data_IF_218733948280
#
_entry.id   IF_218733948280
#
_cell.length_a   1.000
_cell.length_b   1.000
_cell.length_c   1.000
_cell.angle_alpha   90.00
_cell.angle_beta   90.00
_cell.angle_gamma   90.00
#
_symmetry.space_group_name_H-M   'P 1'
#
loop_
_entity.id
_entity.type
_entity.pdbx_description
1 polymer ?
#
# COMPACT_ATOMS: atom_id res chain seq x y z
N UNK A 1 3.10 -14.39 -33.66
CA UNK A 1 2.07 -14.89 -33.26
C UNK A 1 1.91 -14.42 -32.08
N UNK A 2 0.41 -13.98 -31.53
CA UNK A 2 0.26 -13.72 -30.18
C UNK A 2 -0.18 -15.03 -29.14
N UNK A 3 1.17 -14.81 -28.55
CA UNK A 3 0.62 -15.97 -27.90
C UNK A 3 0.04 -16.23 -26.24
N UNK A 4 -0.29 -15.00 -25.99
CA UNK A 4 -1.30 -14.95 -25.23
C UNK A 4 -2.73 -15.55 -25.46
N UNK A 5 -3.02 -15.48 -26.44
CA UNK A 5 -4.44 -15.63 -27.24
C UNK A 5 -4.62 -17.58 -27.43
N UNK A 6 -3.48 -17.68 -27.99
CA UNK A 6 -3.79 -18.69 -28.90
C UNK A 6 -2.22 -19.85 -28.49
N UNK A 7 -1.41 -19.56 -27.82
CA UNK A 7 -0.87 -20.45 -26.89
C UNK A 7 -0.63 -20.90 -25.54
N UNK A 8 -0.47 -19.90 -24.55
CA UNK A 8 -0.45 -19.91 -23.09
C UNK A 8 -1.13 -18.25 -22.68
N UNK A 9 -2.06 -18.11 -21.74
CA UNK A 9 -3.27 -19.26 -21.62
C UNK A 9 -4.00 -19.88 -22.99
N UNK A 10 -4.22 -19.20 -23.36
CA UNK A 10 -4.42 -20.17 -24.96
C UNK A 10 -6.43 -19.81 -25.10
N UNK A 11 -6.75 -20.49 -25.87
CA UNK A 11 -8.55 -20.27 -25.77
C UNK A 11 -9.06 -18.85 -25.81
N UNK A 12 -8.57 -18.22 -26.95
CA UNK A 12 -8.95 -16.92 -26.67
C UNK A 12 -8.75 -15.60 -26.09
N UNK A 13 -8.00 -16.14 -25.00
CA UNK A 13 -7.98 -15.16 -24.00
C UNK A 13 -7.22 -14.06 -24.26
N UNK A 14 -7.86 -12.79 -23.46
CA UNK A 14 -7.27 -11.41 -24.34
C UNK A 14 -6.71 -10.79 -22.75
N UNK A 15 -6.12 -10.39 -22.11
CA UNK A 15 -6.03 -9.33 -21.01
C UNK A 15 -7.18 -7.94 -20.62
N UNK A 16 -7.34 -7.66 -19.95
CA UNK A 16 -8.40 -6.49 -20.01
C UNK A 16 -7.53 -5.69 -19.63
N UNK A 17 -5.78 -5.62 -19.13
CA UNK A 17 -5.65 -4.56 -18.26
C UNK A 17 -4.15 -4.14 -19.92
N UNK A 18 -3.45 -3.06 -19.11
CA UNK A 18 -2.85 -2.67 -20.11
C UNK A 18 -0.89 -3.59 -20.22
N UNK A 19 -1.03 -4.21 -21.74
CA UNK A 19 0.43 -4.62 -21.54
C UNK A 19 1.15 -3.76 -21.96
N UNK A 20 2.80 -3.76 -21.45
CA UNK A 20 3.75 -3.08 -22.27
C UNK A 20 4.54 -3.48 -22.79
N UNK A 21 5.89 -3.12 -23.57
CA UNK A 21 6.75 -3.55 -24.12
C UNK A 21 7.75 -4.29 -23.24
N UNK A 22 7.83 -5.38 -23.99
CA UNK A 22 9.48 -6.41 -22.53
C UNK A 22 10.72 -5.12 -22.36
N UNK A 23 11.14 -5.07 -21.14
CA UNK A 23 12.30 -4.83 -20.29
C UNK A 23 13.33 -5.63 -19.75
N UNK A 24 13.97 -5.55 -19.52
CA UNK A 24 14.95 -6.25 -18.48
C UNK A 24 14.23 -5.07 -16.93
N UNK A 25 14.15 -6.32 -16.23
CA UNK A 25 13.55 -5.80 -14.83
C UNK A 25 15.25 -5.76 -13.68
N UNK A 26 16.12 -6.57 -14.23
CA UNK A 26 17.45 -6.61 -13.38
C UNK A 26 18.85 -6.93 -14.19
N UNK A 27 19.83 -6.29 -13.87
CA UNK A 27 21.20 -6.41 -14.31
C UNK A 27 21.28 -5.04 -14.26
N UNK A 28 22.58 -4.74 -15.32
CA UNK A 28 23.29 -3.28 -15.98
C UNK A 28 22.01 -2.90 -16.49
N UNK A 29 21.36 -3.35 -17.69
CA UNK A 29 20.67 -2.94 -18.21
C UNK A 29 19.00 -2.62 -17.96
N UNK A 30 18.87 -3.02 -16.40
CA UNK A 30 17.49 -2.45 -15.80
C UNK A 30 16.82 -1.37 -16.00
N UNK A 31 15.53 -1.40 -16.57
CA UNK A 31 14.58 -0.29 -16.95
C UNK A 31 14.91 0.48 -15.10
N UNK A 32 14.89 1.85 -15.65
CA UNK A 32 14.85 2.92 -14.46
C UNK A 32 13.62 2.83 -13.35
N UNK A 33 12.23 2.50 -14.05
CA UNK A 33 11.37 2.28 -13.04
C UNK A 33 11.62 0.88 -11.35
N UNK A 34 11.91 -0.05 -12.45
CA UNK A 34 12.16 -1.47 -11.79
C UNK A 34 13.48 -1.14 -10.55
N UNK A 35 14.31 -0.25 -11.10
CA UNK A 35 15.39 0.33 -10.17
C UNK A 35 14.65 1.29 -8.87
N UNK A 36 14.10 2.07 -9.17
CA UNK A 36 12.81 2.35 -8.69
C UNK A 36 12.30 2.02 -7.42
N UNK A 37 11.02 0.88 -8.00
CA UNK A 37 10.34 -0.52 -7.11
C UNK A 37 11.00 -0.96 -6.26
N UNK A 38 12.47 -1.45 -6.83
CA UNK A 38 13.37 -2.21 -5.78
C UNK A 38 14.05 -1.45 -4.70
N UNK A 39 14.22 -0.23 -4.83
CA UNK A 39 15.02 0.23 -3.77
C UNK A 39 13.92 0.68 -2.87
N UNK A 40 12.74 1.52 -3.02
CA UNK A 40 11.75 1.18 -2.29
C UNK A 40 11.40 0.43 -1.21
N UNK A 41 11.23 -1.02 -1.60
CA UNK A 41 10.69 -1.75 -1.09
C UNK A 41 11.49 -3.12 -0.70
N UNK A 42 11.70 -3.68 0.56
CA UNK A 42 12.23 -4.49 0.89
C UNK A 42 12.51 -6.09 -0.21
N UNK A 43 13.60 -6.67 -0.21
CA UNK A 43 13.46 -8.14 -1.15
C UNK A 43 12.67 -9.30 -0.31
N UNK A 44 11.63 -9.66 -1.52
CA UNK A 44 10.30 -10.39 -0.90
C UNK A 44 11.59 -11.67 -0.72
N UNK A 45 12.48 -12.21 -1.16
CA UNK A 45 13.33 -13.27 -1.00
C UNK A 45 14.86 -12.67 -1.06
N UNK A 46 15.76 -13.60 -0.44
CA UNK A 46 17.02 -13.34 -0.47
C UNK A 46 17.85 -14.38 -0.84
N UNK A 47 17.41 -15.94 -1.16
CA UNK A 47 17.19 -16.78 -1.89
C UNK A 47 17.41 -16.75 -3.24
N UNK A 48 18.58 -16.51 -4.48
CA UNK A 48 18.43 -16.80 -5.92
C UNK A 48 18.46 -17.80 -6.38
N UNK A 49 17.59 -17.87 -7.80
CA UNK A 49 18.07 -19.48 -8.04
C UNK A 49 19.77 -19.64 -8.78
N UNK A 50 20.25 -20.83 -9.06
CA UNK A 50 21.12 -21.11 -9.85
C UNK A 50 22.05 -20.50 -10.74
N UNK A 51 20.94 -20.50 -11.66
CA UNK A 51 20.77 -20.32 -12.79
C UNK A 51 20.44 -18.73 -13.28
N UNK A 52 20.79 -17.76 -12.71
CA UNK A 52 20.72 -16.16 -13.12
C UNK A 52 21.73 -15.72 -14.12
N UNK A 53 20.87 -15.60 -15.22
CA UNK A 53 21.47 -14.88 -16.54
C UNK A 53 21.45 -13.10 -17.25
N UNK A 54 21.88 -12.88 -15.66
CA UNK A 54 22.27 -11.39 -15.81
C UNK A 54 23.07 -10.89 -14.71
N UNK A 55 23.98 -9.74 -15.23
CA UNK A 55 24.46 -9.23 -13.86
C UNK A 55 24.85 -7.27 -13.94
N UNK A 56 24.97 -6.97 -13.14
CA UNK A 56 25.21 -7.77 -11.92
C UNK A 56 24.35 -8.33 -10.76
N UNK A 57 24.12 -8.89 -9.93
CA UNK A 57 23.04 -9.60 -9.32
C UNK A 57 23.47 -8.58 -7.83
N UNK A 58 22.28 -8.33 -7.62
CA UNK A 58 22.04 -6.88 -6.43
C UNK A 58 21.25 -7.84 -5.32
N UNK A 59 21.07 -7.89 -4.07
CA UNK A 59 20.33 -7.93 -2.96
C UNK A 59 19.15 -6.80 -3.39
N UNK A 60 18.38 -7.76 -3.35
CA UNK A 60 16.86 -6.35 -3.65
C UNK A 60 16.25 -7.08 -5.16
N UNK A 61 16.95 -7.86 -5.89
CA UNK A 61 16.56 -7.74 -7.52
C UNK A 61 14.91 -8.94 -7.50
N UNK A 62 14.51 -8.78 -8.85
CA UNK A 62 13.38 -9.61 -8.72
C UNK A 62 13.24 -11.08 -8.93
N UNK A 63 12.88 -11.57 -7.96
CA UNK A 63 13.67 -13.14 -7.63
C UNK A 63 12.38 -14.09 -9.01
N UNK A 64 11.57 -13.80 -9.45
CA UNK A 64 11.07 -14.54 -10.62
C UNK A 64 9.77 -13.77 -11.09
N UNK A 65 9.26 -14.28 -12.31
CA UNK A 65 8.15 -13.98 -12.76
C UNK A 65 6.60 -14.29 -12.09
N UNK A 66 5.61 -12.71 -12.15
CA UNK A 66 5.08 -12.91 -11.39
C UNK A 66 5.38 -12.01 -10.15
N UNK A 67 6.96 -11.45 -9.69
CA UNK A 67 6.69 -10.44 -8.42
C UNK A 67 5.83 -9.25 -8.88
N UNK A 68 4.98 -8.99 -7.57
CA UNK A 68 3.93 -7.65 -7.52
C UNK A 68 4.31 -6.47 -6.84
N UNK A 69 4.02 -5.35 -7.23
CA UNK A 69 4.31 -3.93 -6.33
C UNK A 69 2.88 -3.12 -6.80
N UNK A 70 2.62 -2.68 -4.98
CA UNK A 70 1.50 -2.24 -4.78
C UNK A 70 2.15 -0.45 -5.30
N UNK A 71 1.63 -0.27 -5.76
CA UNK A 71 1.52 1.51 -6.12
C UNK A 71 0.47 2.48 -5.33
N UNK A 72 0.66 3.76 -3.91
CA UNK A 72 -0.07 4.43 -3.46
C UNK A 72 -1.05 5.23 -4.47
N UNK A 73 -1.55 6.07 -4.45
CA UNK A 73 -2.33 6.83 -5.28
C UNK A 73 -1.84 8.24 -5.65
N UNK A 74 -0.38 8.06 -4.62
CA UNK A 74 0.41 9.29 -4.62
C UNK A 74 1.79 8.70 -5.21
N UNK A 75 1.90 7.75 -6.16
CA UNK A 75 2.85 7.18 -6.82
C UNK A 75 3.76 6.66 -6.13
N UNK A 76 3.87 6.10 -4.66
CA UNK A 76 4.70 5.72 -3.85
C UNK A 76 4.57 4.06 -3.70
N UNK A 77 5.75 3.51 -3.84
CA UNK A 77 5.42 2.01 -3.60
C UNK A 77 5.39 1.64 -2.21
N UNK A 78 4.58 0.78 -2.09
CA UNK A 78 3.77 0.63 -0.49
C UNK A 78 3.96 -1.12 0.06
N UNK A 79 4.48 -1.66 -0.86
CA UNK A 79 4.04 -2.94 -0.75
C UNK A 79 5.03 -3.90 -1.78
N UNK A 80 5.74 -5.03 -2.19
CA UNK A 80 6.37 -6.21 -2.60
C UNK A 80 5.65 -7.16 -2.42
N UNK A 81 5.02 -8.34 -3.20
CA UNK A 81 4.87 -9.44 -2.92
C UNK A 81 5.47 -10.30 -3.22
N UNK A 82 5.93 -11.77 -3.14
CA UNK A 82 5.91 -12.91 -3.24
C UNK A 82 5.74 -13.17 -4.76
N UNK A 83 6.00 -13.48 -5.88
CA UNK A 83 5.37 -14.47 -6.96
C UNK A 83 4.69 -15.53 -6.34
N UNK A 84 4.82 -15.90 -5.40
CA UNK A 84 4.11 -17.10 -4.52
C UNK A 84 3.09 -16.76 -4.56
N UNK A 85 2.63 -15.67 -4.21
CA UNK A 85 1.41 -14.40 -3.44
C UNK A 85 0.26 -14.57 -4.56
N UNK A 86 -1.00 -15.31 -4.15
CA UNK A 86 -1.80 -14.98 -5.15
C UNK A 86 -2.55 -14.07 -5.08
N UNK A 87 -2.94 -13.22 -6.44
CA UNK A 87 -3.42 -12.17 -6.73
C UNK A 87 -4.77 -11.82 -5.86
N UNK A 88 -5.53 -13.00 -5.33
CA UNK A 88 -6.55 -12.59 -4.86
C UNK A 88 -6.22 -12.27 -2.76
N UNK A 89 -5.31 -12.69 -2.30
CA UNK A 89 -4.90 -12.44 -1.35
C UNK A 89 -4.78 -10.73 -0.98
N UNK A 90 -3.91 -10.15 -2.33
CA UNK A 90 -3.43 -8.93 -2.53
C UNK A 90 -5.02 -7.57 -2.53
N UNK A 91 -6.18 -8.26 -2.64
CA UNK A 91 -7.60 -7.63 -3.05
C UNK A 91 -7.25 -6.71 -1.73
N UNK A 92 -7.26 -7.51 -0.30
CA UNK A 92 -7.45 -6.80 1.07
C UNK A 92 -6.68 -5.35 0.86
N UNK A 93 -5.03 -5.80 0.56
CA UNK A 93 -4.28 -4.47 1.01
C UNK A 93 -4.79 -3.17 -0.11
N UNK A 94 -5.06 -3.58 -1.15
CA UNK A 94 -5.47 -2.69 -2.35
C UNK A 94 -6.89 -1.65 -1.99
N UNK A 95 -7.88 -2.38 -1.56
CA UNK A 95 -8.56 -2.12 -0.73
C UNK A 95 -8.23 -0.70 0.92
N UNK A 96 -7.62 -1.49 1.19
CA UNK A 96 -6.86 -0.90 2.26
C UNK A 96 -6.38 0.58 1.64
N UNK A 97 -5.55 0.73 0.46
CA UNK A 97 -4.88 1.56 0.41
C UNK A 97 -5.91 2.65 -0.43
N UNK A 98 -7.17 2.13 -1.48
CA UNK A 98 -7.82 3.04 -1.69
C UNK A 98 -8.86 4.13 -0.75
N UNK A 99 -8.50 3.25 0.79
CA UNK A 99 -9.78 3.64 1.59
C UNK A 99 -8.71 5.16 1.90
N UNK A 100 -7.31 5.08 2.30
CA UNK A 100 -5.86 5.50 2.84
C UNK A 100 -5.96 6.72 1.76
N UNK A 101 -5.83 6.93 0.48
CA UNK A 101 -5.90 7.39 -0.08
C UNK A 101 -7.41 8.63 -0.15
N UNK A 102 -8.24 8.47 0.32
CA UNK A 102 -10.01 9.28 0.59
C UNK A 102 -9.62 9.53 1.84
N UNK A 103 -8.96 11.52 2.02
CA UNK A 103 -9.17 11.84 3.53
C UNK A 103 -10.58 12.40 3.52
N UNK A 104 -11.35 12.22 2.96
CA UNK A 104 -13.08 12.51 2.58
C UNK A 104 -13.70 11.63 3.19
N UNK A 105 -12.92 10.88 4.30
CA UNK A 105 -13.95 10.41 5.82
C UNK A 105 -14.05 11.67 6.83
N UNK A 106 -14.73 13.02 6.59
CA UNK A 106 -14.58 13.92 7.31
C UNK A 106 -15.38 13.25 8.62
N UNK A 107 -15.97 12.46 8.21
CA UNK A 107 -16.67 11.97 9.37
C UNK A 107 -15.55 11.15 10.67
N UNK A 108 -14.47 10.68 10.34
CA UNK A 108 -13.40 10.17 11.10
C UNK A 108 -12.34 11.12 11.62
N UNK A 109 -12.14 12.45 11.19
CA UNK A 109 -11.39 13.14 11.71
C UNK A 109 -12.47 14.02 12.33
N UNK A 110 -13.71 14.15 12.21
CA UNK A 110 -15.21 14.83 12.99
C UNK A 110 -15.00 14.08 14.67
N UNK A 111 -15.28 12.43 14.00
CA UNK A 111 -15.03 11.13 15.51
C UNK A 111 -13.84 11.46 16.19
N UNK A 112 -12.83 11.56 15.74
CA UNK A 112 -11.88 11.33 16.38
C UNK A 112 -11.08 13.12 17.18
N UNK A 113 -11.90 13.73 16.65
CA UNK A 113 -11.89 15.44 17.53
C UNK A 113 -13.03 15.68 18.05
N UNK A 114 -14.05 15.51 17.99
CA UNK A 114 -15.24 14.70 19.40
C UNK A 114 -14.63 14.02 20.06
N UNK A 115 -13.91 12.59 19.63
CA UNK A 115 -13.43 12.25 21.30
C UNK A 115 -12.73 12.64 22.19
N UNK A 116 -11.48 13.67 21.11
CA UNK A 116 -10.43 14.13 21.62
C UNK A 116 -11.15 15.43 22.83
N UNK A 117 -11.98 16.15 22.24
CA UNK A 117 -13.03 17.07 22.74
C UNK A 117 -13.45 16.47 24.00
N UNK A 118 -14.16 15.04 23.84
CA UNK A 118 -14.78 14.73 24.95
C UNK A 118 -14.22 14.16 26.54
N UNK A 119 -12.70 13.68 25.66
CA UNK A 119 -11.74 13.75 26.62
C UNK A 119 -11.15 14.65 27.81
N UNK A 120 -10.84 15.94 26.92
CA UNK A 120 -10.14 16.95 27.10
C UNK A 120 -11.63 17.20 28.88
N UNK A 121 -12.76 17.53 28.32
CA UNK A 121 -13.73 17.79 29.33
C UNK A 121 -14.02 17.28 30.70
N UNK A 122 -13.53 15.81 30.59
CA UNK A 122 -13.48 14.99 31.04
C UNK A 122 -12.28 15.23 32.34
N UNK A 123 -11.36 16.17 32.12
CA UNK A 123 -9.84 16.63 32.86
C UNK A 123 -9.95 17.69 32.97
N UNK A 124 -10.54 18.32 32.98
CA UNK A 124 -11.31 19.66 33.58
C UNK A 124 -11.02 19.38 35.22
N UNK A 125 -10.90 20.01 36.25
CA UNK A 125 -11.21 19.74 37.58
C UNK A 125 -12.12 20.58 37.83
N UNK A 126 -13.36 19.63 38.22
CA UNK A 126 -14.65 20.41 38.62
C UNK A 126 -14.29 21.39 39.90
N UNK A 127 -14.71 22.79 39.98
CA UNK A 127 -14.00 23.80 40.60
C UNK A 127 -15.56 23.68 41.64
N UNK A 128 -15.30 23.42 42.84
CA UNK A 128 -16.61 23.69 43.43
C UNK A 128 -17.56 25.05 43.49
N UNK A 129 -18.02 25.30 42.97
CA UNK A 129 -19.40 26.62 43.11
C UNK A 129 -19.79 26.11 44.43
N UNK A 130 -19.39 27.03 45.28
CA UNK A 130 -20.07 27.62 46.63
C UNK A 130 -20.93 28.43 45.89
N UNK A 131 -22.31 27.92 46.33
CA UNK A 131 -23.37 28.68 46.49
C UNK A 131 -23.77 29.51 47.83
N UNK A 132 -23.21 30.63 47.71
CA UNK A 132 -23.88 31.35 49.17
C UNK A 132 -24.86 32.11 48.75
N UNK A 133 -26.47 31.17 49.04
CA UNK A 133 -27.62 31.85 49.34
C UNK A 133 -27.58 33.21 50.00
N UNK A 134 -27.82 34.68 49.45
CA UNK A 134 -28.25 35.82 50.33
C UNK A 134 -29.76 35.65 50.36
N UNK A 135 -30.37 35.08 51.44
CA UNK A 135 -32.02 35.57 51.49
C UNK A 135 -32.29 37.49 52.08
N UNK A 136 -32.69 38.09 51.30
CA UNK A 136 -33.61 39.48 51.48
C UNK A 136 -34.50 38.99 52.61
N UNK A 137 -34.63 40.20 53.63
CA UNK A 137 -35.56 39.73 54.43
C UNK A 137 -36.13 41.39 54.83
N UNK A 138 -36.92 41.61 56.04
CA UNK A 138 -38.56 41.80 54.79
C UNK A 138 -38.87 43.00 54.61
#
# INVERSE_FOLDING_TARGET
>A
MNGIRYVRPGGGYVPTFQMFQKVKVNGENEHPLFTYLKSQCPPTQTEFSNNIMYQPVRVGDVNWNFEKFLISREGKPVKRYNPKVPPLVIARDIVDEIRRGRPDDARLEFLKRSSKLKLEINTLPTGNVTTTGTTPKP
#
